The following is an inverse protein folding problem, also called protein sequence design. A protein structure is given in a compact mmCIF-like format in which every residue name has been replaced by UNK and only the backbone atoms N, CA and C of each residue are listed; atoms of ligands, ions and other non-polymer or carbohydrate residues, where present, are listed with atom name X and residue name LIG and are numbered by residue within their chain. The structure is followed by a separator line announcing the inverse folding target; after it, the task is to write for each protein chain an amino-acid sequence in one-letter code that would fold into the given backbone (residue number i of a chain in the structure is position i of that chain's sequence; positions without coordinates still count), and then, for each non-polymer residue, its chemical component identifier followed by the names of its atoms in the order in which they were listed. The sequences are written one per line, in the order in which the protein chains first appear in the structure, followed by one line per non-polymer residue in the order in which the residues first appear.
data_IF_349793753751
#
_entry.id   IF_349793753751
#
_cell.length_a   1.000
_cell.length_b   1.000
_cell.length_c   1.000
_cell.angle_alpha   90.00
_cell.angle_beta   90.00
_cell.angle_gamma   90.00
#
_symmetry.space_group_name_H-M   'P 1'
#
loop_
_entity.id
_entity.type
_entity.pdbx_description
1 polymer ?
#
# COMPACT_ATOMS: atom_id res chain seq x y z
N UNK A 1 35.83 -7.98 3.95
CA UNK A 1 35.15 -8.25 2.91
C UNK A 1 34.38 -7.64 2.79
N UNK A 2 34.49 -6.76 1.59
CA UNK A 2 33.49 -5.65 1.29
C UNK A 2 31.97 -6.32 0.72
N UNK A 3 31.26 -6.77 0.72
CA UNK A 3 30.16 -6.50 -0.12
C UNK A 3 29.79 -5.60 -1.63
N UNK A 4 29.87 -5.86 -2.97
CA UNK A 4 30.01 -5.12 -3.69
C UNK A 4 28.72 -4.58 -3.50
N UNK A 5 28.35 -3.38 -4.31
CA UNK A 5 27.26 -2.76 -3.53
C UNK A 5 26.18 -3.39 -5.15
N UNK A 6 26.40 -3.92 -6.07
CA UNK A 6 25.57 -4.75 -6.86
C UNK A 6 25.05 -5.99 -6.45
N UNK A 7 25.67 -6.86 -5.19
CA UNK A 7 25.55 -8.11 -4.49
C UNK A 7 24.33 -7.82 -3.06
N UNK A 8 24.06 -6.31 -2.83
CA UNK A 8 23.01 -6.14 -2.30
C UNK A 8 21.31 -6.88 -2.47
N UNK A 9 21.11 -7.10 -3.48
CA UNK A 9 20.02 -7.40 -4.33
C UNK A 9 19.84 -7.78 -5.41
N UNK A 10 19.59 -9.15 -5.24
CA UNK A 10 20.00 -9.99 -6.49
C UNK A 10 18.29 -10.51 -7.24
N UNK A 11 18.12 -10.51 -7.97
CA UNK A 11 16.94 -11.34 -9.22
C UNK A 11 16.69 -11.80 -9.99
N UNK A 12 16.51 -13.18 -9.76
CA UNK A 12 16.16 -14.42 -10.35
C UNK A 12 15.06 -14.34 -11.02
N UNK A 13 14.76 -13.85 -12.55
CA UNK A 13 13.78 -13.95 -13.08
C UNK A 13 13.43 -15.57 -13.24
N UNK A 14 12.05 -15.93 -13.09
CA UNK A 14 11.94 -17.54 -13.82
C UNK A 14 11.81 -17.72 -15.06
N UNK A 15 11.94 -18.58 -15.63
CA UNK A 15 12.07 -19.47 -16.53
C UNK A 15 11.03 -19.38 -17.44
N UNK A 16 10.10 -19.91 -16.93
CA UNK A 16 8.34 -20.04 -17.16
C UNK A 16 7.45 -19.76 -16.64
N UNK A 17 6.56 -19.40 -17.81
CA UNK A 17 5.78 -18.42 -17.25
C UNK A 17 4.75 -19.68 -15.82
N UNK A 18 4.16 -18.24 -14.94
CA UNK A 18 3.80 -19.22 -13.56
C UNK A 18 4.71 -19.38 -12.54
N UNK A 19 5.66 -19.78 -12.83
CA UNK A 19 6.75 -20.20 -11.52
C UNK A 19 7.55 -18.95 -11.51
N UNK A 20 7.50 -18.81 -10.00
CA UNK A 20 8.42 -17.41 -9.03
C UNK A 20 9.56 -17.30 -9.84
N UNK A 21 9.69 -16.06 -9.73
CA UNK A 21 10.71 -15.01 -9.68
C UNK A 21 11.08 -15.27 -8.39
N UNK A 22 12.55 -15.11 -8.28
CA UNK A 22 13.48 -14.91 -7.02
C UNK A 22 14.22 -13.41 -6.29
N UNK A 23 14.10 -13.21 -5.05
CA UNK A 23 14.52 -11.74 -4.81
C UNK A 23 15.05 -12.32 -3.62
N UNK A 24 16.54 -12.13 -4.17
CA UNK A 24 17.72 -12.25 -2.37
C UNK A 24 17.99 -10.59 -1.97
N UNK A 25 17.77 -10.63 -0.87
CA UNK A 25 18.70 -9.25 -0.04
C UNK A 25 19.67 -9.85 0.79
N UNK A 26 20.23 -9.06 0.97
CA UNK A 26 21.45 -9.77 1.86
C UNK A 26 22.38 -8.22 2.44
N UNK A 27 21.50 -7.42 3.17
CA UNK A 27 21.95 -6.36 3.81
C UNK A 27 21.95 -5.96 5.45
N UNK A 28 22.72 -4.61 5.50
CA UNK A 28 22.90 -4.54 7.12
C UNK A 28 21.20 -4.22 7.45
N UNK A 29 20.84 -4.98 8.76
CA UNK A 29 19.70 -4.68 9.32
C UNK A 29 18.92 -3.76 9.70
N UNK A 30 17.89 -3.24 9.82
CA UNK A 30 17.22 -1.91 9.98
C UNK A 30 16.03 -2.13 10.44
N UNK A 31 15.19 -1.92 11.90
CA UNK A 31 14.19 -1.95 12.07
C UNK A 31 12.73 -1.25 10.79
N UNK A 32 11.91 -2.28 10.64
CA UNK A 32 11.09 -1.91 9.32
C UNK A 32 11.77 -2.28 8.21
N UNK A 33 12.65 -3.10 8.00
CA UNK A 33 13.46 -3.29 6.59
C UNK A 33 12.34 -3.98 6.10
N UNK A 34 11.83 -5.30 6.60
CA UNK A 34 11.01 -6.18 5.94
C UNK A 34 9.45 -5.68 5.35
N UNK A 35 9.25 -4.61 6.36
CA UNK A 35 7.59 -3.96 5.94
C UNK A 35 7.85 -2.92 4.67
N UNK A 36 9.27 -2.45 4.86
CA UNK A 36 9.54 -1.39 3.44
C UNK A 36 9.89 -2.17 2.45
N UNK A 37 10.51 -3.19 2.51
CA UNK A 37 10.41 -4.27 1.22
C UNK A 37 9.70 -4.63 0.86
N UNK A 38 8.70 -5.32 1.55
CA UNK A 38 7.38 -5.73 0.99
C UNK A 38 6.37 -4.65 0.33
N UNK A 39 6.15 -3.34 1.38
CA UNK A 39 5.74 -2.66 0.39
C UNK A 39 6.39 -2.07 -1.25
N UNK A 40 7.72 -1.74 -1.06
CA UNK A 40 7.78 -1.95 -2.69
C UNK A 40 7.85 -2.88 -3.34
N UNK A 41 7.89 -4.35 -3.06
CA UNK A 41 7.91 -4.91 -3.90
C UNK A 41 5.68 -4.73 -4.53
N UNK A 42 5.54 -5.03 -3.15
CA UNK A 42 3.23 -4.24 -3.34
C UNK A 42 3.58 -3.50 -4.48
N UNK A 43 4.17 -2.23 -4.39
CA UNK A 43 3.90 -0.67 -5.07
C UNK A 43 4.22 -1.86 -6.59
N UNK A 44 5.28 -2.48 -7.06
CA UNK A 44 5.59 -3.09 -8.16
C UNK A 44 4.44 -4.21 -8.75
N UNK A 45 2.78 -4.44 -8.33
CA UNK A 45 1.84 -5.22 -8.11
C UNK A 45 2.50 -6.85 -8.33
N UNK A 46 3.76 -7.23 -7.53
CA UNK A 46 4.30 -8.01 -7.41
C UNK A 46 3.48 -8.89 -6.04
N UNK A 47 3.03 -10.53 -6.06
CA UNK A 47 2.56 -11.03 -5.18
C UNK A 47 3.89 -11.92 -4.35
N UNK A 48 3.61 -12.06 -3.55
CA UNK A 48 5.01 -13.01 -2.48
C UNK A 48 4.10 -14.06 -2.39
N UNK A 49 4.55 -15.08 -2.88
CA UNK A 49 4.55 -16.63 -2.75
C UNK A 49 5.00 -17.67 -1.75
N UNK A 50 6.31 -17.45 -1.50
CA UNK A 50 7.34 -17.66 -0.13
C UNK A 50 8.02 -16.37 0.12
N UNK A 51 8.33 -16.45 1.33
CA UNK A 51 9.26 -15.91 2.14
C UNK A 51 10.37 -16.40 2.84
N UNK A 52 11.74 -16.33 3.07
CA UNK A 52 12.38 -16.78 4.15
C UNK A 52 13.18 -15.48 4.65
N UNK A 53 13.24 -15.23 6.15
CA UNK A 53 13.68 -14.31 7.04
C UNK A 53 14.79 -14.70 7.85
N UNK A 54 16.26 -14.25 7.84
CA UNK A 54 16.92 -14.61 8.87
C UNK A 54 17.41 -13.35 9.24
N UNK A 55 17.53 -12.95 10.78
CA UNK A 55 18.85 -11.61 10.76
C UNK A 55 19.72 -12.10 12.26
N UNK A 56 20.48 -11.55 12.41
CA UNK A 56 21.40 -11.60 13.28
C UNK A 56 21.14 -9.97 14.27
N UNK A 57 20.43 -9.34 14.06
CA UNK A 57 20.13 -7.68 14.67
C UNK A 57 21.04 -7.16 13.63
N UNK A 58 22.13 -7.33 13.16
CA UNK A 58 22.86 -6.51 12.20
C UNK A 58 22.97 -6.34 10.83
N UNK A 59 22.97 -7.77 10.29
CA UNK A 59 22.83 -8.27 9.10
C UNK A 59 21.65 -8.75 9.08
N UNK A 60 20.92 -8.81 7.65
CA UNK A 60 19.55 -9.79 7.30
C UNK A 60 19.65 -10.23 6.12
N UNK A 61 19.96 -11.87 6.29
CA UNK A 61 19.52 -12.56 4.79
C UNK A 61 17.84 -12.77 4.31
N UNK A 62 17.40 -12.13 3.25
CA UNK A 62 16.09 -12.20 2.77
C UNK A 62 15.91 -12.99 1.57
N UNK A 63 14.88 -14.00 1.31
CA UNK A 63 15.11 -14.01 0.05
C UNK A 63 13.00 -14.53 0.05
N UNK A 64 12.73 -13.51 -1.21
CA UNK A 64 11.44 -13.74 -1.73
C UNK A 64 11.05 -14.41 -2.77
N UNK A 65 10.32 -15.14 -2.71
CA UNK A 65 9.71 -15.59 -4.66
C UNK A 65 8.37 -15.65 -4.77
N UNK A 66 8.20 -14.08 -5.63
CA UNK A 66 7.51 -12.94 -6.60
C UNK A 66 7.11 -13.82 -7.52
N UNK A 67 5.53 -13.65 -7.68
CA UNK A 67 4.85 -13.79 -9.06
C UNK A 67 4.27 -12.39 -9.23
N UNK A 68 4.64 -12.22 -10.58
CA UNK A 68 3.83 -10.53 -11.57
C UNK A 68 3.63 -10.84 -12.74
N UNK A 69 3.37 -9.38 -13.11
CA UNK A 69 3.05 -9.33 -14.68
C UNK A 69 4.13 -9.78 -15.63
N UNK A 70 4.32 -9.72 -17.17
CA UNK A 70 5.49 -10.33 -17.54
C UNK A 70 6.20 -8.63 -17.98
N UNK A 71 5.12 -7.93 -17.53
CA UNK A 71 5.95 -6.34 -17.70
C UNK A 71 6.40 -5.36 -17.11
N UNK A 72 6.55 -6.43 -15.61
CA UNK A 72 7.06 -6.10 -14.45
C UNK A 72 8.74 -5.28 -14.87
N UNK A 73 8.69 -4.08 -14.45
CA UNK A 73 10.09 -3.24 -14.15
C UNK A 73 11.01 -4.01 -13.43
N UNK A 74 11.88 -5.00 -13.42
CA UNK A 74 12.92 -5.52 -12.99
C UNK A 74 13.95 -4.49 -12.38
N UNK A 75 14.40 -4.20 -13.23
CA UNK A 75 15.45 -2.96 -13.31
C UNK A 75 15.36 -1.41 -12.06
N UNK A 76 13.97 -1.36 -12.57
CA UNK A 76 13.83 -0.09 -11.42
C UNK A 76 13.09 -0.71 -10.05
N UNK A 77 12.67 -1.77 -10.23
CA UNK A 77 12.74 -2.73 -8.93
C UNK A 77 13.63 -2.61 -8.41
N UNK A 78 14.95 -3.33 -9.05
CA UNK A 78 15.72 -3.65 -8.28
C UNK A 78 17.00 -2.44 -7.56
N UNK A 79 16.85 -1.09 -8.31
CA UNK A 79 17.03 0.24 -7.95
C UNK A 79 16.29 0.60 -6.60
N UNK A 80 15.30 0.30 -6.60
CA UNK A 80 14.33 1.04 -5.29
C UNK A 80 14.55 -0.55 -4.07
N UNK A 81 14.73 -1.20 -4.52
CA UNK A 81 15.17 -2.24 -3.06
C UNK A 81 16.46 -2.04 -2.92
N UNK A 82 17.40 -1.71 -3.55
CA UNK A 82 18.35 -1.24 -3.23
C UNK A 82 18.34 0.08 -2.58
N UNK A 83 18.15 1.41 -2.68
CA UNK A 83 17.87 2.34 -2.35
C UNK A 83 17.17 2.33 -1.02
N UNK A 84 16.73 0.98 -0.43
CA UNK A 84 15.69 0.71 0.79
C UNK A 84 17.06 0.04 1.95
N UNK A 85 17.55 -0.25 1.67
CA UNK A 85 18.94 -1.19 1.95
C UNK A 85 19.61 -0.10 2.79
N UNK A 86 20.13 -0.36 4.02
CA UNK A 86 20.93 0.63 5.00
C UNK A 86 22.22 0.36 4.24
N UNK A 87 22.96 0.96 4.22
CA UNK A 87 24.87 1.27 4.06
C UNK A 87 25.15 0.13 4.64
N UNK A 88 26.48 -0.44 3.89
CA UNK A 88 27.25 -1.22 5.09
C UNK A 88 28.49 -0.44 5.89
N UNK A 89 28.45 0.86 5.66
CA UNK A 89 28.74 1.73 6.61
C UNK A 89 28.15 1.85 8.01
N UNK A 90 26.56 1.56 7.91
CA UNK A 90 25.66 1.44 8.86
C UNK A 90 26.22 0.34 10.44
N UNK A 91 26.44 -0.70 9.40
CA UNK A 91 26.75 -1.99 10.18
C UNK A 91 27.93 -1.62 10.99
N UNK A 92 28.79 -0.75 10.35
CA UNK A 92 30.64 -0.57 11.13
C UNK A 92 30.28 0.21 12.48
N UNK A 93 29.89 0.53 12.93
CA UNK A 93 29.62 1.70 14.08
C UNK A 93 30.16 2.93 14.00
N UNK A 94 30.25 3.32 12.32
CA UNK A 94 30.27 4.88 12.27
C UNK A 94 29.18 5.28 12.02
N UNK A 95 28.37 6.03 13.67
CA UNK A 95 27.47 6.96 13.02
C UNK A 95 27.97 8.42 12.21
N UNK A 96 28.34 8.50 11.20
CA UNK A 96 28.17 10.12 10.92
C UNK A 96 27.17 10.23 11.26
N UNK A 97 26.82 11.12 12.39
CA UNK A 97 25.90 12.38 13.12
C UNK A 97 24.63 12.03 11.43
N UNK A 98 23.72 11.46 11.65
CA UNK A 98 22.56 11.57 10.33
C UNK A 98 22.05 12.67 10.86
N UNK A 99 21.76 13.74 10.72
CA UNK A 99 21.29 14.98 11.71
C UNK A 99 19.57 14.61 10.90
N UNK A 100 18.62 13.86 12.10
CA UNK A 100 17.32 13.25 11.84
C UNK A 100 17.09 14.45 12.65
N UNK A 101 17.78 15.81 13.03
CA UNK A 101 16.78 16.94 13.81
C UNK A 101 15.76 17.79 13.08
N UNK A 102 15.79 17.61 11.88
CA UNK A 102 14.58 18.76 11.12
C UNK A 102 13.82 17.39 10.63
N UNK A 103 12.20 17.66 10.67
CA UNK A 103 11.15 17.24 10.00
C UNK A 103 11.40 17.22 8.55
N UNK A 104 11.37 16.23 8.16
CA UNK A 104 10.79 15.96 6.46
C UNK A 104 10.28 17.26 5.61
N UNK A 105 10.77 18.07 4.97
CA UNK A 105 10.44 19.50 4.02
C UNK A 105 9.08 18.68 3.80
N UNK A 106 8.14 18.96 3.58
CA UNK A 106 6.52 18.65 2.96
C UNK A 106 6.86 18.50 1.50
N UNK A 107 5.96 17.40 0.94
CA UNK A 107 6.78 17.00 -0.52
C UNK A 107 5.99 17.86 -1.44
N UNK A 108 6.57 18.62 -2.22
CA UNK A 108 6.37 19.95 -3.48
C UNK A 108 5.16 19.01 -4.40
N UNK A 109 3.75 19.84 -4.10
CA UNK A 109 2.43 19.02 -5.09
C UNK A 109 2.68 20.01 -6.24
N UNK A 110 2.18 18.92 -7.43
CA UNK A 110 1.77 19.61 -8.42
C UNK A 110 0.29 19.54 -8.89
N UNK A 111 -0.09 19.89 -9.98
CA UNK A 111 -1.16 20.36 -10.71
C UNK A 111 -1.00 19.66 -12.04
N UNK A 112 -1.68 18.16 -11.96
CA UNK A 112 -1.44 17.77 -13.58
C UNK A 112 -2.75 18.07 -14.25
N UNK A 113 -3.27 19.02 -14.71
CA UNK A 113 -4.96 18.91 -15.71
C UNK A 113 -4.16 18.37 -17.04
N UNK A 114 -5.35 17.44 -17.52
CA UNK A 114 -5.06 16.77 -18.50
C UNK A 114 -6.64 16.57 -18.91
N UNK A 115 -6.35 17.03 -19.83
CA UNK A 115 -7.26 16.76 -20.95
C UNK A 115 -7.77 16.02 -22.18
N UNK A 116 -8.78 15.24 -22.31
CA UNK A 116 -8.78 13.83 -22.85
C UNK A 116 -10.24 13.82 -23.81
N UNK A 117 -10.42 13.06 -24.76
CA UNK A 117 -12.03 12.65 -25.50
C UNK A 117 -12.29 11.30 -24.32
N UNK A 118 -13.27 11.66 -23.78
CA UNK A 118 -13.88 10.64 -22.67
C UNK A 118 -14.57 9.10 -23.42
N UNK A 119 -13.62 8.23 -21.83
CA UNK A 119 -13.76 6.68 -22.62
C UNK A 119 -13.61 6.27 -21.35
N UNK A 120 -14.44 4.73 -21.27
CA UNK A 120 -14.82 3.78 -20.31
C UNK A 120 -13.07 3.45 -19.77
N UNK A 121 -13.20 3.56 -18.52
CA UNK A 121 -11.98 3.47 -17.91
C UNK A 121 -10.39 4.43 -18.17
N UNK A 122 -10.66 5.62 -18.47
CA UNK A 122 -10.04 6.17 -18.65
C UNK A 122 -9.22 7.14 -17.47
N UNK A 123 -9.64 7.19 -16.40
CA UNK A 123 -8.92 7.35 -15.00
C UNK A 123 -8.26 6.48 -14.31
N UNK A 124 -8.95 4.78 -14.59
CA UNK A 124 -7.76 3.82 -14.15
C UNK A 124 -6.73 3.94 -15.22
N UNK A 125 -6.61 4.19 -16.65
CA UNK A 125 -5.60 3.76 -17.16
C UNK A 125 -4.22 5.22 -17.17
N UNK A 126 -5.14 6.58 -16.79
CA UNK A 126 -4.13 7.38 -16.26
C UNK A 126 -3.89 6.92 -15.14
N UNK A 127 -4.69 6.42 -14.23
CA UNK A 127 -4.04 6.21 -12.58
C UNK A 127 -3.11 5.78 -12.82
N UNK A 128 -2.55 4.25 -13.79
CA UNK A 128 -2.18 3.18 -14.13
C UNK A 128 -0.82 3.78 -14.50
N UNK A 129 -0.90 4.72 -15.03
CA UNK A 129 0.55 5.57 -16.05
C UNK A 129 1.26 6.18 -14.34
N UNK A 130 0.15 6.91 -13.62
CA UNK A 130 0.90 7.77 -13.08
C UNK A 130 1.81 6.73 -11.47
N UNK A 131 0.93 5.72 -11.38
CA UNK A 131 1.81 4.17 -10.57
C UNK A 131 2.91 4.23 -10.80
N UNK A 132 2.91 3.85 -12.37
CA UNK A 132 3.76 3.06 -12.89
C UNK A 132 5.18 4.63 -13.14
N UNK A 133 4.94 5.45 -12.95
CA UNK A 133 5.87 6.53 -12.93
C UNK A 133 6.09 6.75 -11.56
N UNK A 134 5.96 6.31 -10.66
CA UNK A 134 5.79 6.68 -8.69
C UNK A 134 5.07 8.00 -8.35
N UNK A 135 3.95 8.26 -8.50
CA UNK A 135 3.84 9.61 -9.21
C UNK A 135 2.10 9.22 -8.17
N UNK A 136 2.30 10.27 -6.54
CA UNK A 136 0.92 9.72 -5.51
C UNK A 136 0.07 10.24 -6.11
N UNK A 137 -1.22 10.27 -6.08
CA UNK A 137 -2.58 11.20 -6.05
C UNK A 137 -2.53 11.77 -4.60
N UNK A 138 -3.14 12.62 -4.13
CA UNK A 138 -3.63 13.31 -3.30
C UNK A 138 -5.17 13.89 -3.31
N UNK A 139 -5.95 14.27 -4.73
CA UNK A 139 -6.86 14.48 -4.93
C UNK A 139 -7.03 14.65 -6.59
N UNK A 140 -8.02 13.81 -6.89
CA UNK A 140 -8.88 14.14 -8.48
C UNK A 140 -9.63 14.76 -8.39
N UNK A 141 -10.21 15.91 -9.39
CA UNK A 141 -11.68 16.59 -9.64
C UNK A 141 -11.61 15.68 -11.45
N UNK A 142 -12.89 15.00 -11.31
CA UNK A 142 -13.14 14.97 -12.51
C UNK A 142 -14.33 15.00 -12.99
N UNK A 143 -13.81 16.38 -14.43
CA UNK A 143 -15.31 16.61 -14.77
C UNK A 143 -15.14 16.57 -16.44
N UNK A 144 -16.84 16.37 -16.68
CA UNK A 144 -16.82 15.89 -18.07
C UNK A 144 -17.65 16.64 -18.86
N UNK A 145 -17.18 17.56 -19.57
CA UNK A 145 -17.81 18.70 -20.59
C UNK A 145 -18.79 18.35 -21.34
N UNK A 146 -19.70 19.33 -21.80
CA UNK A 146 -21.17 18.50 -22.48
C UNK A 146 -20.43 18.01 -24.21
N UNK A 147 -19.70 18.42 -24.48
CA UNK A 147 -18.57 18.22 -25.73
C UNK A 147 -18.31 16.97 -25.84
N UNK A 148 -18.59 15.87 -24.55
CA UNK A 148 -17.55 14.59 -24.16
C UNK A 148 -16.30 14.66 -24.00
N UNK A 149 -15.65 15.52 -23.40
CA UNK A 149 -14.16 15.46 -23.33
C UNK A 149 -14.42 15.68 -21.76
N UNK A 150 -13.35 15.25 -21.46
CA UNK A 150 -13.05 14.98 -19.76
C UNK A 150 -12.23 15.94 -19.56
N UNK A 151 -12.10 16.76 -18.38
CA UNK A 151 -10.66 17.50 -17.78
C UNK A 151 -10.93 17.56 -16.80
N UNK A 152 -10.05 16.48 -16.28
CA UNK A 152 -9.11 15.78 -14.80
C UNK A 152 -8.31 17.06 -14.21
N UNK A 153 -8.19 16.86 -13.18
CA UNK A 153 -7.64 17.97 -12.50
C UNK A 153 -6.48 16.66 -11.15
N UNK A 154 -5.21 16.16 -11.34
CA UNK A 154 -4.75 15.43 -10.39
C UNK A 154 -4.12 16.56 -9.71
N UNK A 155 -4.11 16.34 -8.53
CA UNK A 155 -2.83 16.69 -7.23
C UNK A 155 -2.09 15.66 -6.78
N UNK A 156 -0.78 15.71 -7.69
CA UNK A 156 0.21 14.57 -7.81
C UNK A 156 1.40 15.23 -6.55
N UNK A 157 1.90 14.49 -5.94
CA UNK A 157 3.54 14.29 -5.63
C UNK A 157 4.34 13.22 -6.63
N UNK A 158 5.39 13.38 -6.57
CA UNK A 158 6.33 12.91 -7.37
C UNK A 158 7.50 12.05 -6.12
N UNK A 159 7.60 10.63 -6.37
CA UNK A 159 8.36 10.25 -5.19
C UNK A 159 10.04 9.65 -6.34
N UNK A 160 10.01 10.28 -7.12
CA UNK A 160 11.41 10.90 -7.27
C UNK A 160 12.14 12.09 -7.00
N UNK A 161 11.08 13.13 -6.87
CA UNK A 161 11.62 14.44 -6.47
C UNK A 161 12.03 15.17 -7.34
N UNK A 162 11.56 14.45 -8.69
CA UNK A 162 12.08 14.94 -10.31
C UNK A 162 10.88 16.25 -11.03
N UNK A 163 9.77 16.01 -10.58
CA UNK A 163 8.76 16.82 -11.53
C UNK A 163 8.54 17.84 -11.40
N UNK A 164 9.71 18.58 -10.87
CA UNK A 164 9.63 20.10 -11.45
C UNK A 164 11.04 19.94 -12.26
N UNK A 165 11.49 19.39 -13.03
CA UNK A 165 12.20 19.50 -14.07
C UNK A 165 11.34 19.29 -15.82
N UNK A 166 11.40 19.96 -15.90
CA UNK A 166 11.05 20.01 -17.89
C UNK A 166 11.24 18.50 -18.60
N UNK A 167 12.31 17.56 -18.39
CA UNK A 167 12.36 16.47 -18.37
C UNK A 167 11.28 15.31 -18.04
N UNK A 168 11.27 15.27 -16.87
CA UNK A 168 10.74 14.45 -16.18
C UNK A 168 8.92 14.98 -16.20
N UNK A 169 8.64 16.02 -16.83
CA UNK A 169 7.00 16.59 -17.15
C UNK A 169 6.91 15.89 -18.45
N UNK A 170 7.86 16.02 -19.61
CA UNK A 170 8.09 15.17 -21.20
C UNK A 170 7.69 13.98 -20.90
N UNK A 171 8.71 13.01 -19.77
CA UNK A 171 8.06 11.86 -19.57
C UNK A 171 6.95 11.53 -18.88
N UNK A 172 6.21 11.89 -18.44
CA UNK A 172 5.00 11.99 -17.58
C UNK A 172 4.09 12.00 -19.20
N UNK A 173 4.00 13.21 -19.57
CA UNK A 173 3.11 13.28 -20.92
C UNK A 173 3.01 12.07 -21.96
N UNK A 174 4.56 12.22 -22.15
CA UNK A 174 4.74 10.98 -23.31
C UNK A 174 3.90 9.61 -23.06
N UNK A 175 4.39 8.97 -21.69
CA UNK A 175 3.51 8.03 -21.25
C UNK A 175 1.87 8.29 -21.17
N UNK A 176 1.41 8.80 -20.78
CA UNK A 176 0.32 9.38 -21.15
C UNK A 176 -0.36 9.43 -22.13
N UNK A 177 0.44 10.31 -22.80
CA UNK A 177 -0.09 10.11 -24.71
C UNK A 177 0.18 8.58 -25.54
N UNK A 178 1.10 7.98 -24.77
CA UNK A 178 0.94 6.73 -25.23
C UNK A 178 -0.24 5.37 -24.54
N UNK A 179 -0.37 6.12 -23.71
CA UNK A 179 -1.75 5.12 -23.53
C UNK A 179 -3.33 5.85 -23.41
N UNK A 180 -3.00 7.04 -23.62
CA UNK A 180 -4.46 8.07 -24.31
C UNK A 180 -4.53 8.06 -26.05
N UNK A 181 -3.11 7.66 -26.78
CA UNK A 181 -3.19 8.08 -27.86
C UNK A 181 -3.41 9.00 -28.43
N UNK A 182 -4.61 9.50 -29.50
CA UNK A 182 -4.60 10.70 -30.74
C UNK A 182 -6.20 10.90 -29.61
N UNK A 183 -6.61 10.64 -28.59
CA UNK A 183 -7.88 10.74 -27.95
C UNK A 183 -7.18 12.43 -26.87
N UNK A 184 -5.92 12.29 -26.76
CA UNK A 184 -5.50 13.14 -25.74
C UNK A 184 -5.19 14.73 -26.35
N UNK A 185 -5.77 15.62 -26.10
CA UNK A 185 -6.06 17.19 -26.38
C UNK A 185 -4.94 17.82 -25.56
N UNK A 186 -4.88 17.89 -24.42
CA UNK A 186 -3.83 18.26 -23.67
C UNK A 186 -3.37 17.66 -21.96
N UNK A 187 -2.25 18.28 -21.69
CA UNK A 187 -1.25 17.87 -20.34
C UNK A 187 -0.51 18.88 -19.86
N UNK A 188 -0.52 19.30 -19.00
CA UNK A 188 -0.18 20.29 -18.05
C UNK A 188 0.04 20.23 -16.63
N UNK A 189 1.51 20.41 -16.74
CA UNK A 189 2.10 19.94 -14.80
C UNK A 189 2.67 21.54 -14.56
N UNK A 190 1.93 22.13 -13.86
CA UNK A 190 2.23 23.33 -12.58
C UNK A 190 2.52 23.00 -10.78
N UNK A 191 3.48 23.67 -10.65
CA UNK A 191 3.64 23.36 -9.05
C UNK A 191 3.11 23.93 -8.73
N UNK A 192 2.18 23.42 -7.64
CA UNK A 192 1.07 24.23 -6.78
C UNK A 192 1.80 25.01 -5.71
N UNK A 193 1.39 26.24 -5.07
CA UNK A 193 1.70 26.82 -4.21
C UNK A 193 1.65 26.33 -2.88
N UNK A 194 2.16 26.80 -1.78
CA UNK A 194 2.10 26.07 -0.36
C UNK A 194 0.53 26.63 0.19
N UNK A 195 -0.01 27.60 -0.40
CA UNK A 195 -1.30 28.23 0.01
C UNK A 195 -2.75 27.32 -0.60
N UNK A 196 -2.33 26.74 -1.49
CA UNK A 196 -3.53 25.63 -2.20
C UNK A 196 -3.14 23.83 -1.67
N UNK A 197 -1.62 23.76 -1.29
CA UNK A 197 -1.52 22.94 0.01
C UNK A 197 -2.33 22.58 1.07
N UNK A 198 -2.48 23.84 1.87
CA UNK A 198 -3.10 24.02 3.02
C UNK A 198 -4.29 23.78 3.11
N UNK A 199 -5.23 24.27 1.83
CA UNK A 199 -6.34 23.73 1.22
C UNK A 199 -6.61 22.53 0.75
N UNK A 200 -6.09 21.78 0.72
CA UNK A 200 -5.85 20.17 0.18
C UNK A 200 -5.70 19.31 1.26
N UNK A 201 -5.77 19.65 2.73
CA UNK A 201 -5.85 19.16 3.99
C UNK A 201 -7.02 19.40 3.91
N UNK A 202 -8.02 18.59 3.43
CA UNK A 202 -9.64 18.76 3.65
C UNK A 202 -10.03 18.49 5.05
N UNK A 203 -11.32 19.03 5.31
CA UNK A 203 -11.42 19.04 6.61
C UNK A 203 -11.12 17.89 7.70
N UNK A 204 -10.57 17.94 8.80
CA UNK A 204 -10.40 16.74 9.80
C UNK A 204 -11.60 16.16 10.04
N UNK A 205 -13.09 16.65 9.81
CA UNK A 205 -14.05 16.05 10.17
C UNK A 205 -14.61 15.11 9.01
N UNK A 206 -14.39 14.05 9.26
CA UNK A 206 -15.23 13.34 9.06
C UNK A 206 -16.81 13.15 8.62
N UNK A 207 -17.51 13.35 7.68
CA UNK A 207 -18.66 13.42 7.82
C UNK A 207 -19.31 12.57 9.32
N UNK A 208 -20.63 12.89 9.54
CA UNK A 208 -21.02 11.77 11.17
C UNK A 208 -21.88 10.70 10.50
N UNK A 209 -21.58 10.47 9.63
CA UNK A 209 -21.96 9.06 8.75
C UNK A 209 -21.12 8.11 8.76
N UNK A 210 -19.93 8.38 9.08
CA UNK A 210 -19.03 7.15 9.44
C UNK A 210 -19.12 6.86 10.71
N UNK A 211 -20.22 5.70 10.90
CA UNK A 211 -19.84 4.84 12.05
C UNK A 211 -19.09 4.48 12.73
N UNK A 212 -18.78 4.70 14.20
CA UNK A 212 -17.67 4.34 14.83
C UNK A 212 -17.47 2.84 14.43
N UNK A 213 -17.85 2.26 14.32
CA UNK A 213 -17.98 0.88 13.86
C UNK A 213 -17.15 0.48 12.16
N UNK A 214 -16.63 1.71 11.55
CA UNK A 214 -15.74 1.64 10.56
C UNK A 214 -14.59 1.84 10.94
N UNK A 215 -14.16 2.24 12.30
CA UNK A 215 -13.37 2.23 12.65
C UNK A 215 -12.73 2.07 14.06
N UNK A 216 -13.56 0.71 14.77
CA UNK A 216 -13.53 0.09 15.64
C UNK A 216 -12.22 -0.39 15.55
N UNK A 217 -11.50 -0.54 16.77
CA UNK A 217 -9.94 -0.73 16.82
C UNK A 217 -10.47 -2.77 17.73
N UNK A 218 -11.59 -3.01 18.57
CA UNK A 218 -12.03 -4.30 18.82
C UNK A 218 -12.19 -5.51 17.89
N UNK A 219 -11.90 -6.26 18.69
CA UNK A 219 -12.59 -7.55 17.58
C UNK A 219 -13.79 -7.77 18.15
N UNK A 220 -14.27 -7.86 16.80
CA UNK A 220 -15.75 -8.35 16.84
C UNK A 220 -16.48 -9.16 17.40
N UNK A 221 -17.53 -8.94 18.41
CA UNK A 221 -17.63 -10.20 19.31
C UNK A 221 -18.41 -11.55 17.94
N UNK A 222 -19.35 -10.39 17.07
CA UNK A 222 -19.93 -11.15 16.15
C UNK A 222 -19.71 -10.45 14.70
N UNK A 223 -19.19 -11.66 13.46
CA UNK A 223 -19.07 -10.83 12.30
C UNK A 223 -20.09 -10.53 11.69
N UNK A 224 -20.45 -9.04 11.53
CA UNK A 224 -22.04 -8.96 10.39
C UNK A 224 -22.10 -9.87 9.45
N UNK A 225 -23.50 -10.76 9.76
CA UNK A 225 -23.84 -11.70 8.40
C UNK A 225 -24.05 -11.11 7.36
N UNK A 226 -22.97 -10.74 6.75
CA UNK A 226 -22.91 -10.25 5.30
C UNK A 226 -20.95 -9.65 5.02
N UNK A 227 -20.57 -9.50 5.95
CA UNK A 227 -19.38 -8.89 6.05
C UNK A 227 -18.20 -9.97 5.05
N UNK A 228 -17.75 -9.36 3.96
CA UNK A 228 -16.49 -9.83 3.10
C UNK A 228 -15.59 -10.40 3.95
N UNK A 229 -15.07 -10.40 5.01
CA UNK A 229 -13.76 -10.78 6.14
C UNK A 229 -13.22 -12.66 5.77
N UNK A 230 -11.96 -12.92 6.19
CA UNK A 230 -11.82 -14.30 5.78
C UNK A 230 -11.90 -14.79 7.13
N UNK A 231 -13.28 -15.61 7.18
CA UNK A 231 -13.37 -16.38 8.39
C UNK A 231 -12.62 -16.94 9.10
N UNK A 232 -11.21 -17.10 8.84
CA UNK A 232 -10.34 -17.89 9.66
C UNK A 232 -8.56 -17.77 9.72
N UNK A 233 -9.13 -16.33 10.25
CA UNK A 233 -7.39 -15.87 11.02
C UNK A 233 -7.17 -16.62 12.42
N UNK A 234 -6.16 -17.44 12.07
CA UNK A 234 -5.69 -17.62 13.40
C UNK A 234 -4.00 -17.34 13.64
N UNK A 235 -3.52 -17.00 15.21
CA UNK A 235 -2.56 -16.12 15.47
C UNK A 235 -2.31 -17.14 16.57
N UNK A 236 -1.26 -17.91 16.87
CA UNK A 236 -0.89 -18.57 17.92
C UNK A 236 0.47 -17.85 18.29
N UNK A 237 0.89 -17.81 19.33
CA UNK A 237 2.17 -17.44 20.21
C UNK A 237 2.49 -18.88 21.11
N UNK A 238 4.23 -19.27 20.64
CA UNK A 238 4.59 -19.98 21.65
C UNK A 238 5.92 -19.82 22.14
N UNK A 239 6.34 -20.19 23.48
CA UNK A 239 7.49 -19.75 24.01
C UNK A 239 8.25 -21.24 24.49
N UNK A 240 8.12 -22.30 24.15
CA UNK A 240 8.25 -23.24 24.32
C UNK A 240 9.57 -24.08 23.29
N UNK A 241 9.48 -23.49 22.06
CA UNK A 241 10.17 -24.12 20.40
C UNK A 241 11.71 -22.97 20.17
N UNK A 242 12.10 -22.17 21.45
CA UNK A 242 12.79 -21.37 21.58
C UNK A 242 13.62 -20.66 22.51
N UNK A 243 14.36 -21.00 23.48
CA UNK A 243 14.46 -19.98 24.28
C UNK A 243 14.91 -19.06 24.55
N UNK A 244 15.53 -18.22 23.58
CA UNK A 244 15.49 -16.80 23.73
C UNK A 244 14.33 -16.04 22.56
N UNK A 245 13.44 -16.88 22.03
CA UNK A 245 12.55 -16.50 20.91
C UNK A 245 11.43 -16.62 21.03
N UNK A 246 10.05 -15.70 20.95
CA UNK A 246 8.60 -15.82 20.83
C UNK A 246 8.32 -16.63 19.58
N UNK A 247 7.67 -17.36 19.24
CA UNK A 247 7.06 -18.00 17.84
C UNK A 247 6.17 -17.53 17.92
N UNK A 248 5.57 -16.50 16.76
CA UNK A 248 4.34 -16.13 16.54
C UNK A 248 4.06 -17.20 15.02
N UNK A 249 3.11 -17.67 15.12
CA UNK A 249 1.99 -18.63 14.09
C UNK A 249 1.26 -18.21 13.61
N UNK A 250 1.11 -18.19 12.25
CA UNK A 250 -0.47 -17.24 11.64
C UNK A 250 -0.52 -18.35 10.32
N UNK A 251 -2.30 -18.29 10.75
CA UNK A 251 -2.47 -19.06 9.33
C UNK A 251 -3.51 -18.28 9.14
N UNK A 252 -3.82 -17.96 8.04
CA UNK A 252 -5.03 -16.99 7.32
C UNK A 252 -5.19 -17.26 5.49
N UNK A 253 -5.66 -16.45 5.20
CA UNK A 253 -6.50 -16.82 3.38
C UNK A 253 -5.05 -15.68 3.14
N UNK A 254 -4.74 -16.16 1.98
CA UNK A 254 -3.53 -15.21 1.21
C UNK A 254 -4.76 -13.93 0.94
N UNK A 255 -3.76 -12.91 0.64
CA UNK A 255 -4.58 -11.73 -0.02
C UNK A 255 -3.57 -10.59 -0.42
N UNK A 256 -3.94 -9.65 -1.56
CA UNK A 256 -2.62 -8.81 -1.59
C UNK A 256 -1.86 -7.98 -0.95
N UNK A 257 -1.05 -8.42 -1.00
CA UNK A 257 -0.23 -7.53 0.23
C UNK A 257 -0.18 -7.91 1.58
N UNK A 258 -0.74 -9.13 1.71
CA UNK A 258 -0.47 -10.01 2.97
C UNK A 258 0.41 -9.45 3.92
N UNK A 259 1.76 -10.05 3.51
CA UNK A 259 3.18 -10.07 4.13
C UNK A 259 3.57 -8.56 4.70
N UNK A 260 3.12 -7.46 3.76
CA UNK A 260 3.29 -6.21 3.90
C UNK A 260 2.44 -5.79 5.17
N UNK A 261 0.94 -6.09 5.42
CA UNK A 261 0.07 -5.96 6.26
C UNK A 261 0.60 -6.70 7.96
N UNK A 262 1.12 -7.58 8.17
CA UNK A 262 1.88 -8.03 9.12
C UNK A 262 3.45 -7.87 9.29
N UNK A 263 4.19 -7.39 8.20
CA UNK A 263 5.03 -6.60 8.68
C UNK A 263 5.04 -5.28 9.41
N UNK A 264 4.22 -4.50 8.80
CA UNK A 264 3.71 -3.41 9.12
C UNK A 264 2.96 -3.38 10.83
N UNK A 265 2.52 -3.87 10.90
CA UNK A 265 1.58 -4.54 12.40
C UNK A 265 2.81 -4.49 13.29
N UNK A 266 4.26 -5.57 13.02
CA UNK A 266 5.26 -5.99 13.59
C UNK A 266 6.33 -4.72 13.92
N UNK A 267 6.08 -3.86 12.89
CA UNK A 267 7.14 -2.41 12.78
C UNK A 267 6.21 -1.37 13.72
N UNK A 268 5.03 -1.50 13.67
CA UNK A 268 4.57 -0.43 14.94
C UNK A 268 4.22 -0.57 16.12
N UNK A 269 4.94 -2.06 16.53
CA UNK A 269 4.92 -2.20 18.10
C UNK A 269 6.16 -2.34 18.15
N UNK A 270 7.57 -2.20 17.35
CA UNK A 270 9.02 -1.89 17.46
C UNK A 270 9.23 -3.68 17.98
N UNK A 271 8.42 -4.69 16.83
CA UNK A 271 8.82 -6.17 17.44
C UNK A 271 10.31 -6.46 16.24
N UNK A 272 11.31 -7.00 16.47
CA UNK A 272 12.31 -7.85 15.48
C UNK A 272 11.74 -8.81 14.85
N UNK A 273 12.18 -9.53 13.83
CA UNK A 273 11.75 -10.47 13.24
C UNK A 273 13.18 -11.27 13.03
N UNK A 274 13.64 -12.46 14.40
CA UNK A 274 14.85 -13.16 13.79
C UNK A 274 15.05 -14.10 13.08
N UNK A 275 14.25 -14.71 12.73
CA UNK A 275 13.85 -15.60 11.75
C UNK A 275 12.01 -15.68 11.33
N UNK A 276 12.04 -16.12 10.14
CA UNK A 276 10.48 -16.01 9.44
C UNK A 276 10.38 -17.01 8.23
N UNK A 277 9.56 -17.80 8.27
CA UNK A 277 9.10 -18.70 7.04
C UNK A 277 7.45 -17.98 6.53
N UNK A 278 7.44 -18.07 5.45
CA UNK A 278 6.07 -17.31 4.99
C UNK A 278 5.91 -18.51 3.43
N UNK A 279 4.79 -19.38 3.48
CA UNK A 279 4.51 -19.69 2.24
C UNK A 279 2.83 -20.09 2.04
N UNK A 280 2.34 -19.78 0.77
CA UNK A 280 1.00 -19.90 0.65
C UNK A 280 1.38 -21.99 0.02
N UNK A 281 0.20 -22.11 0.73
CA UNK A 281 -0.13 -23.78 -0.06
C UNK A 281 -1.39 -23.54 -0.48
N UNK A 282 -1.83 -25.35 -0.79
CA UNK A 282 -3.14 -24.96 -1.66
C UNK A 282 -4.59 -24.13 -1.45
N UNK A 283 -4.91 -24.12 -2.29
CA UNK A 283 -6.53 -22.96 -2.20
C UNK A 283 -6.09 -21.79 -1.29
N UNK A 284 -4.81 -20.94 -1.44
CA UNK A 284 -4.86 -19.63 -0.79
C UNK A 284 -4.60 -19.31 1.01
N UNK A 285 -4.44 -20.54 1.06
CA UNK A 285 -4.31 -20.60 3.12
C UNK A 285 -2.46 -20.90 2.77
N UNK A 286 -2.17 -19.59 3.51
CA UNK A 286 -0.96 -19.12 4.19
C UNK A 286 -0.74 -19.63 5.55
N UNK A 287 1.01 -20.15 5.59
CA UNK A 287 1.67 -20.29 7.37
C UNK A 287 2.54 -19.55 6.68
N UNK A 288 2.53 -19.12 8.30
CA UNK A 288 3.82 -18.38 8.65
C UNK A 288 4.08 -18.23 10.26
N UNK A 289 5.55 -18.54 9.88
CA UNK A 289 5.69 -19.04 11.23
C UNK A 289 7.27 -17.44 11.50
N UNK A 290 7.13 -16.96 12.72
CA UNK A 290 7.98 -15.56 12.83
C UNK A 290 8.51 -15.94 13.95
N UNK A 291 9.91 -16.52 14.08
CA UNK A 291 10.84 -15.95 15.82
C UNK A 291 10.53 -14.49 16.04
N UNK A 292 10.26 -13.86 16.99
CA UNK A 292 10.50 -12.90 17.14
C UNK A 292 10.94 -12.48 18.61
N UNK A 293 11.21 -11.02 19.30
CA UNK A 293 12.06 -10.50 19.97
C UNK A 293 11.24 -9.17 19.54
N UNK A 294 11.40 -8.56 21.46
CA UNK A 294 11.10 -7.23 21.68
C UNK A 294 12.02 -6.54 21.33
N UNK A 295 12.51 -5.03 21.28
CA UNK A 295 13.60 -3.80 21.45
C UNK A 295 14.73 -4.24 22.27
N UNK A 296 14.33 -5.02 23.62
CA UNK A 296 15.48 -5.40 24.26
C UNK A 296 16.02 -6.90 23.80
N UNK A 297 15.78 -7.50 23.43
CA UNK A 297 15.94 -8.04 22.50
C UNK A 297 15.39 -9.86 22.68
N UNK A 298 14.55 -9.79 24.02
CA UNK A 298 14.13 -10.46 24.67
C UNK A 298 12.38 -11.28 24.19
N UNK A 299 12.10 -12.33 24.30
CA UNK A 299 10.76 -13.08 24.25
C UNK A 299 9.94 -12.81 25.14
N UNK A 300 8.61 -12.26 23.92
CA UNK A 300 7.96 -12.09 24.79
C UNK A 300 7.23 -12.44 25.68
N UNK A 301 7.48 -12.63 27.28
CA UNK A 301 6.77 -13.29 28.42
C UNK A 301 5.53 -13.12 28.36
N UNK A 302 5.14 -11.60 28.86
CA UNK A 302 3.88 -11.39 29.55
C UNK A 302 2.96 -11.36 28.77
N UNK A 303 1.95 -12.77 29.10
CA UNK A 303 0.49 -12.75 28.39
C UNK A 303 -0.02 -11.41 27.83
N UNK A 304 -0.17 -10.60 28.62
CA UNK A 304 -0.79 -9.18 27.76
C UNK A 304 -0.44 -8.81 26.93
N UNK A 305 0.88 -8.61 26.45
CA UNK A 305 1.68 -8.72 25.54
C UNK A 305 1.33 -9.31 24.20
N UNK A 306 1.05 -10.71 25.07
CA UNK A 306 1.30 -11.27 23.68
C UNK A 306 -0.02 -11.10 23.08
N UNK A 307 -1.33 -11.02 24.13
CA UNK A 307 -2.38 -10.61 23.90
C UNK A 307 -3.22 -9.61 22.81
N UNK A 308 -2.14 -8.62 23.39
CA UNK A 308 -2.38 -7.12 22.50
C UNK A 308 -1.22 -7.65 21.19
N UNK A 309 -0.57 -7.97 21.04
CA UNK A 309 0.13 -8.66 19.79
C UNK A 309 -0.67 -9.24 19.05
N UNK A 310 -1.46 -9.99 19.33
CA UNK A 310 -2.26 -11.50 18.82
C UNK A 310 -3.49 -10.72 18.36
N UNK A 311 -4.02 -10.20 19.48
CA UNK A 311 -5.48 -9.58 18.22
C UNK A 311 -5.40 -8.49 17.79
N UNK A 312 -4.21 -7.69 17.94
CA UNK A 312 -3.83 -6.81 16.65
C UNK A 312 -3.70 -7.61 15.11
N UNK A 313 -3.11 -8.67 15.04
CA UNK A 313 -2.32 -9.43 14.16
C UNK A 313 -3.85 -10.23 13.66
N UNK A 314 -4.44 -10.41 14.09
CA UNK A 314 -5.96 -10.78 13.89
C UNK A 314 -6.91 -9.55 13.01
N UNK A 315 -6.82 -8.36 14.36
CA UNK A 315 -7.72 -7.43 13.60
C UNK A 315 -7.12 -7.35 11.93
N UNK A 316 -5.60 -6.38 11.98
CA UNK A 316 -5.62 -6.09 11.09
C UNK A 316 -5.71 -7.51 9.56
N UNK A 317 -5.18 -8.63 10.11
CA UNK A 317 -5.42 -9.43 9.06
C UNK A 317 -7.10 -9.69 8.48
N UNK A 318 -8.03 -9.71 9.65
CA UNK A 318 -9.31 -9.75 9.57
C UNK A 318 -9.90 -8.64 8.00
N UNK A 319 -9.62 -7.07 8.93
CA UNK A 319 -10.16 -6.13 8.13
C UNK A 319 -8.52 -5.19 7.38
N UNK A 320 -7.42 -5.84 6.59
CA UNK A 320 -6.85 -4.79 6.46
C UNK A 320 -6.70 -4.01 5.74
N UNK A 321 -8.17 -3.34 4.98
CA UNK A 321 -9.02 -2.47 4.80
C UNK A 321 -10.14 -2.20 5.02
N UNK A 322 -10.77 -0.94 5.28
CA UNK A 322 -12.33 -0.74 5.86
C UNK A 322 -12.84 0.13 4.33
N UNK A 323 -13.70 -1.15 3.70
CA UNK A 323 -14.48 -0.63 2.95
C UNK A 323 -15.80 0.01 3.25
N UNK A 324 -16.63 1.09 2.89
CA UNK A 324 -18.08 1.50 3.17
C UNK A 324 -18.55 2.37 2.03
N UNK A 325 -19.76 2.27 1.70
CA UNK A 325 -20.63 3.09 0.80
C UNK A 325 -21.56 4.04 2.17
N UNK A 326 -21.50 5.10 1.82
CA UNK A 326 -22.17 6.17 2.72
C UNK A 326 -23.13 7.11 1.52
N UNK A 327 -24.10 7.75 2.10
CA UNK A 327 -24.76 8.71 1.73
C UNK A 327 -23.99 10.40 1.84
N UNK A 328 -24.27 11.48 1.27
CA UNK A 328 -23.59 12.10 1.48
C UNK A 328 -25.10 13.42 0.81
N UNK A 329 -25.88 13.38 1.60
CA UNK A 329 -27.46 13.85 1.03
C UNK A 329 -27.68 13.03 0.02
N UNK A 330 -27.64 13.67 -1.30
CA UNK A 330 -28.14 13.05 -2.69
C UNK A 330 -27.37 11.95 -3.40
N UNK A 331 -25.94 12.39 -2.57
CA UNK A 331 -25.18 11.53 -3.78
C UNK A 331 -24.54 10.54 -2.87
N UNK A 332 -24.16 9.20 -3.23
CA UNK A 332 -23.17 8.11 -3.21
C UNK A 332 -22.15 8.35 -2.95
N UNK A 333 -21.39 7.98 -1.87
CA UNK A 333 -19.81 8.29 -1.52
C UNK A 333 -19.19 6.44 -1.33
N UNK A 334 -18.13 6.54 -1.46
CA UNK A 334 -17.40 5.32 -1.63
C UNK A 334 -16.54 5.84 -0.80
N UNK A 335 -15.90 5.33 1.01
CA UNK A 335 -14.95 5.00 1.54
C UNK A 335 -14.39 3.89 1.90
N UNK A 336 -12.98 4.35 1.61
CA UNK A 336 -12.03 3.58 1.37
C UNK A 336 -10.89 4.07 2.69
N UNK A 337 -10.58 3.19 3.85
CA UNK A 337 -9.77 3.92 4.99
C UNK A 337 -8.57 2.67 4.73
N UNK A 338 -7.43 3.07 4.74
CA UNK A 338 -6.12 2.59 4.42
C UNK A 338 -5.69 2.69 5.75
N UNK A 339 -4.51 1.69 6.63
CA UNK A 339 -3.81 1.76 7.85
C UNK A 339 -2.57 2.75 7.67
N UNK A 340 -2.05 3.40 8.15
CA UNK A 340 -1.00 4.22 7.56
C UNK A 340 0.27 3.95 9.13
N UNK A 341 1.14 3.06 8.36
CA UNK A 341 2.69 3.40 9.01
C UNK A 341 2.94 4.37 10.06
N UNK A 342 3.40 4.71 11.39
CA UNK A 342 4.16 5.61 11.46
C UNK A 342 5.12 6.22 11.25
N UNK A 343 5.56 5.67 10.02
CA UNK A 343 6.50 6.33 8.90
C UNK A 343 5.41 7.18 7.99
N UNK A 344 4.41 7.78 7.84
CA UNK A 344 3.57 8.00 7.63
C UNK A 344 3.01 7.61 5.66
N UNK A 345 3.67 6.12 5.63
CA UNK A 345 2.60 5.50 4.40
C UNK A 345 1.84 4.35 4.31
N UNK A 346 0.96 4.48 3.89
CA UNK A 346 0.18 3.30 3.66
C UNK A 346 0.63 2.43 2.34
N UNK A 347 -1.00 1.31 2.68
CA UNK A 347 -0.79 0.51 1.41
C UNK A 347 -0.82 1.26 0.50
N UNK A 348 0.14 0.71 -0.89
CA UNK A 348 0.42 1.27 -2.24
C UNK A 348 -0.35 0.52 -2.97
N UNK A 349 -0.81 1.23 -3.99
CA UNK A 349 -1.86 1.21 -5.23
C UNK A 349 -3.45 1.06 -4.65
N UNK A 350 -3.87 1.43 -3.81
CA UNK A 350 -4.65 1.19 -2.94
C UNK A 350 -6.40 2.23 -4.47
N UNK A 351 -5.77 3.27 -4.83
CA UNK A 351 -6.20 3.94 -5.54
C UNK A 351 -6.69 3.77 -7.02
N UNK A 352 -5.01 2.38 -7.44
CA UNK A 352 -5.52 1.96 -8.46
C UNK A 352 -6.17 1.19 -8.53
N UNK A 353 -6.49 -0.05 -7.41
CA UNK A 353 -7.11 -0.82 -7.36
C UNK A 353 -8.87 -0.47 -6.97
N UNK A 354 -8.99 0.41 -6.67
CA UNK A 354 -10.24 1.43 -6.54
C UNK A 354 -11.22 1.86 -8.07
N UNK A 355 -10.06 2.35 -8.60
CA UNK A 355 -10.33 2.56 -9.85
C UNK A 355 -10.65 1.66 -11.37
N UNK A 356 -9.72 1.04 -10.69
CA UNK A 356 -9.92 -0.55 -11.23
C UNK A 356 -11.36 -1.70 -10.99
N UNK A 357 -11.88 -1.15 -10.30
CA UNK A 357 -13.05 -2.33 -9.38
C UNK A 357 -14.00 -1.11 -10.06
N UNK A 358 -14.31 0.10 -10.29
CA UNK A 358 -14.94 0.79 -10.98
C UNK A 358 -14.85 1.20 -12.59
N UNK A 359 -14.04 0.63 -13.26
CA UNK A 359 -13.44 0.42 -14.58
C UNK A 359 -14.57 -1.11 -15.25
N UNK A 360 -14.33 -2.05 -13.70
CA UNK A 360 -14.82 -3.52 -14.40
C UNK A 360 -16.57 -3.53 -14.11
N UNK A 361 -17.09 -2.44 -12.89
CA UNK A 361 -18.48 -2.20 -13.05
C UNK A 361 -19.03 -1.50 -13.51
N UNK A 362 -17.94 -0.19 -14.77
CA UNK A 362 -18.54 0.49 -15.46
C UNK A 362 -19.66 1.47 -14.87
N UNK A 363 -19.23 2.15 -13.78
CA UNK A 363 -19.69 3.49 -12.71
C UNK A 363 -18.72 4.38 -12.71
N UNK A 364 -18.99 5.64 -13.29
CA UNK A 364 -18.17 7.06 -13.12
C UNK A 364 -18.21 7.19 -11.91
N UNK A 365 -16.83 7.57 -11.81
CA UNK A 365 -16.31 9.00 -10.91
C UNK A 365 -16.39 10.24 -11.11
N UNK A 366 -16.80 10.55 -10.16
CA UNK A 366 -16.69 12.64 -10.56
C UNK A 366 -15.85 12.71 -9.68
N UNK A 367 -15.49 12.76 -8.50
CA UNK A 367 -14.55 13.32 -7.41
C UNK A 367 -13.38 11.79 -6.66
N UNK A 368 -12.33 12.29 -6.40
CA UNK A 368 -12.16 11.32 -5.37
C UNK A 368 -10.93 12.17 -4.61
N UNK A 369 -10.90 12.10 -3.21
CA UNK A 369 -10.01 12.82 -2.12
C UNK A 369 -9.24 11.88 -1.48
N UNK A 370 -8.03 11.97 -1.63
CA UNK A 370 -7.51 11.39 -0.24
C UNK A 370 -7.00 12.25 0.64
N UNK A 371 -7.57 11.47 1.70
CA UNK A 371 -7.34 12.44 3.18
C UNK A 371 -6.75 11.44 4.09
N UNK A 372 -5.67 12.24 5.18
CA UNK A 372 -5.16 11.70 5.87
C UNK A 372 -5.81 12.25 7.24
N UNK A 373 -5.95 11.31 8.29
CA UNK A 373 -7.26 11.17 9.47
C UNK A 373 -6.44 10.72 10.58
N UNK A 374 -6.38 11.12 11.50
CA UNK A 374 -6.03 11.07 13.04
C UNK A 374 -7.47 10.18 13.46
N UNK A 375 -7.40 8.94 13.52
CA UNK A 375 -8.76 8.04 14.28
C UNK A 375 -8.34 7.94 15.56
N UNK A 376 -8.22 7.84 17.00
CA UNK A 376 -8.05 6.96 17.84
C UNK A 376 -6.45 7.76 17.89
N UNK A 377 -5.44 6.76 18.06
CA UNK A 377 -3.54 6.98 18.26
C UNK A 377 -3.44 6.32 16.80
N UNK A 378 -4.04 6.20 15.93
CA UNK A 378 -3.97 5.88 14.64
C UNK A 378 -4.32 7.10 13.38
N UNK A 379 -3.46 7.26 12.48
CA UNK A 379 -3.26 7.84 11.09
C UNK A 379 -3.97 6.56 9.87
N UNK A 380 -4.75 7.30 9.33
CA UNK A 380 -5.24 6.55 8.09
C UNK A 380 -5.90 7.29 6.88
N UNK A 381 -5.41 6.83 5.87
CA UNK A 381 -5.45 7.61 4.73
C UNK A 381 -7.08 7.40 3.99
N UNK A 382 -7.96 7.89 4.05
CA UNK A 382 -9.19 7.66 3.43
C UNK A 382 -9.25 8.35 2.17
N UNK A 383 -9.95 7.42 1.31
CA UNK A 383 -10.08 7.11 -0.06
C UNK A 383 -11.45 7.47 -0.12
N UNK A 384 -11.98 8.70 -0.51
CA UNK A 384 -13.22 9.25 -0.44
C UNK A 384 -13.91 9.43 -1.99
N UNK A 385 -14.87 8.43 -2.40
CA UNK A 385 -15.06 8.58 -4.20
C UNK A 385 -16.29 9.13 -4.35
N UNK A 386 -16.38 10.10 -4.94
CA UNK A 386 -17.79 10.37 -5.25
C UNK A 386 -18.43 9.72 -6.72
N UNK A 387 -19.43 9.01 -6.33
CA UNK A 387 -20.19 8.36 -7.28
C UNK A 387 -21.49 8.88 -7.68
N UNK A 388 -21.82 9.70 -9.15
CA UNK A 388 -22.73 10.42 -8.93
C UNK A 388 -24.65 9.48 -9.70
N UNK A 389 -25.47 9.76 -9.15
CA UNK A 389 -26.28 8.91 -10.18
C UNK A 389 -28.03 9.93 -9.54
N UNK A 390 -27.50 11.39 -10.78
CA UNK A 390 -28.84 11.59 -11.03
C UNK A 390 -29.52 10.34 -11.77
N UNK A 391 -30.91 9.82 -11.36
CA UNK A 391 -31.78 8.71 -11.59
C UNK A 391 -30.86 7.45 -11.26
N UNK A 392 -30.63 7.34 -9.98
CA UNK A 392 -30.62 5.73 -9.69
C UNK A 392 -29.41 4.78 -9.87
N UNK A 393 -28.86 3.68 -8.76
CA UNK A 393 -27.86 3.04 -8.73
C UNK A 393 -28.47 1.89 -10.32
N UNK A 394 -27.44 2.09 -10.92
CA UNK A 394 -27.50 1.05 -12.04
C UNK A 394 -26.91 -0.40 -11.54
N UNK A 395 -25.82 0.26 -10.55
CA UNK A 395 -25.12 -1.51 -10.32
C UNK A 395 -25.97 -1.02 -8.09
N UNK A 396 -26.39 -2.20 -7.71
CA UNK A 396 -26.52 -1.93 -6.40
C UNK A 396 -25.26 -2.01 -5.60
N UNK A 397 -25.20 -0.66 -4.47
CA UNK A 397 -23.96 -0.65 -3.46
C UNK A 397 -23.62 -2.12 -3.13
N UNK A 398 -24.07 -3.46 -2.62
CA UNK A 398 -23.54 -4.23 -2.18
C UNK A 398 -22.43 -5.00 -3.30
N UNK A 399 -22.68 -4.93 -4.32
CA UNK A 399 -22.12 -4.79 -5.57
C UNK A 399 -20.53 -4.32 -5.83
N UNK A 400 -20.91 -2.90 -5.60
CA UNK A 400 -19.93 -2.05 -5.91
C UNK A 400 -19.03 -2.48 -4.40
N UNK A 401 -19.41 -1.95 -3.31
CA UNK A 401 -18.81 -2.50 -2.14
C UNK A 401 -17.61 -3.71 -2.24
N UNK A 402 -18.23 -4.88 -2.97
CA UNK A 402 -18.04 -6.55 -2.96
C UNK A 402 -16.99 -6.41 -3.88
N UNK A 403 -17.05 -5.75 -5.01
CA UNK A 403 -16.13 -5.69 -5.93
C UNK A 403 -14.37 -4.62 -5.82
N UNK A 404 -14.84 -3.50 -5.10
CA UNK A 404 -13.50 -2.75 -4.52
C UNK A 404 -13.51 -3.68 -4.05
N UNK A 405 -13.59 -3.94 -2.48
CA UNK A 405 -13.04 -4.85 -2.16
C UNK A 405 -12.26 -6.42 -2.45
N UNK A 406 -12.70 -7.13 -3.57
CA UNK A 406 -11.69 -8.20 -4.26
C UNK A 406 -10.72 -7.59 -4.91
N UNK A 407 -10.80 -6.14 -5.60
CA UNK A 407 -9.35 -5.35 -6.47
C UNK A 407 -8.57 -5.58 -4.87
N UNK A 408 -8.71 -4.50 -4.07
CA UNK A 408 -8.28 -4.83 -3.14
C UNK A 408 -7.02 -5.86 -2.47
N UNK A 409 -8.44 -6.87 -2.39
CA UNK A 409 -7.36 -8.26 -1.49
C UNK A 409 -6.84 -9.08 -2.83
N UNK A 410 -7.39 -8.72 -4.25
CA UNK A 410 -6.42 -9.40 -4.92
C UNK A 410 -7.16 -10.73 -4.94
N UNK A 411 -8.72 -10.97 -5.22
CA UNK A 411 -9.24 -12.00 -5.23
C UNK A 411 -9.60 -11.97 -6.69
N UNK A 412 -10.33 -12.72 -6.89
CA UNK A 412 -11.38 -12.90 -8.41
C UNK A 412 -12.95 -12.57 -7.92
#
# INVERSE_FOLDING_TARGET
MGILHDDVVIITQAEKEGDPSVITINCPDKTGLGCDLCRIILCFGLSIVRGDVSTDGKWCYIVFWVIGSPETRWGLLKKRLVGTCPSCSSASGISFYRSELQPPKPPDVFLLKFCCYDRRGLLHDVTGVLCELELTIKKVKVSTTPDEKVMDLFFITDTRELLHTNKRKEEVSDYLKAVTGDAMISCEIEMVGPEITACSQGSSFLPSAITEDMFDLEMPAELPSGSLTSRSVSVTMDNTLSPGHTLVQIICKDHKGLLYDIMRTLKDYNIQISYGRFSIKQRRHCEIDLFIVQTDGKKIVDPSKQNALRSRLQLELLRPLRVAIVNRGPDTELLVANPVELSGKGRPLVFYDITLAFKMLNTGVFSAKIGRHLIGDREWEVYRVLIDEGDGLSVPRNKIEEQVWKMLMGWE
#
